data_IF_664630528675
#
_entry.id   IF_664630528675
#
_cell.length_a   1.000
_cell.length_b   1.000
_cell.length_c   1.000
_cell.angle_alpha   90.00
_cell.angle_beta   90.00
_cell.angle_gamma   90.00
#
_symmetry.space_group_name_H-M   'P 1'
#
loop_
_entity.id
_entity.type
_entity.pdbx_description
1 polymer ?
#
# COMPACT_ATOMS: atom_id res chain seq x y z
N UNK A 1 -22.61 18.77 -1.23
CA UNK A 1 -21.63 18.39 0.06
C UNK A 1 -22.25 17.38 1.05
N UNK A 2 -22.76 18.18 1.77
CA UNK A 2 -22.84 17.96 3.42
C UNK A 2 -24.48 17.04 2.86
N UNK A 3 -25.60 17.34 2.16
CA UNK A 3 -26.66 16.79 2.16
C UNK A 3 -26.40 15.38 1.42
N UNK A 4 -25.36 15.28 0.78
CA UNK A 4 -24.76 13.97 0.97
C UNK A 4 -23.84 12.69 1.43
N UNK A 5 -23.86 13.34 2.67
CA UNK A 5 -22.65 13.12 3.67
C UNK A 5 -24.00 13.25 4.90
N UNK A 6 -24.82 13.88 4.97
CA UNK A 6 -25.09 14.17 6.55
C UNK A 6 -27.05 13.91 5.95
N UNK A 7 -27.40 13.75 4.56
CA UNK A 7 -28.70 13.73 4.58
C UNK A 7 -29.28 15.14 4.09
N UNK A 8 -30.64 15.40 3.56
CA UNK A 8 -31.30 16.31 3.48
C UNK A 8 -31.76 17.22 5.34
N UNK A 9 -32.44 16.06 5.97
CA UNK A 9 -32.55 15.80 7.26
C UNK A 9 -31.97 14.94 8.21
N UNK A 10 -32.27 15.05 9.63
CA UNK A 10 -31.65 14.19 10.41
C UNK A 10 -31.84 12.89 10.41
N UNK A 11 -33.24 12.70 10.09
CA UNK A 11 -33.29 10.95 9.30
C UNK A 11 -32.76 10.63 9.01
N UNK A 12 -32.50 10.95 7.79
CA UNK A 12 -31.10 10.80 6.52
C UNK A 12 -29.98 10.56 6.84
N UNK A 13 -29.73 11.48 7.69
CA UNK A 13 -28.03 11.16 8.88
C UNK A 13 -28.16 10.20 8.96
N UNK A 14 -29.82 10.24 10.19
CA UNK A 14 -29.24 8.83 11.19
C UNK A 14 -29.16 7.29 10.11
N UNK A 15 -29.75 7.22 8.90
CA UNK A 15 -29.76 6.34 8.33
C UNK A 15 -28.74 5.93 7.73
N UNK A 16 -27.72 6.95 7.09
CA UNK A 16 -26.47 6.80 6.14
C UNK A 16 -25.78 6.62 7.28
N UNK A 17 -25.20 7.15 8.37
CA UNK A 17 -24.36 6.80 9.76
C UNK A 17 -24.92 5.09 10.01
N UNK A 18 -26.01 4.68 10.19
CA UNK A 18 -26.27 3.43 10.34
C UNK A 18 -26.14 2.55 9.32
N UNK A 19 -26.18 3.03 8.49
CA UNK A 19 -25.59 2.01 7.27
C UNK A 19 -23.72 1.97 7.48
N UNK A 20 -23.01 3.09 7.92
CA UNK A 20 -22.02 3.17 7.81
C UNK A 20 -21.59 2.05 9.27
N UNK A 21 -22.27 2.13 9.96
CA UNK A 21 -21.72 1.44 11.08
C UNK A 21 -21.85 0.05 11.69
N UNK A 22 -23.35 -0.49 10.14
CA UNK A 22 -23.30 -1.96 9.94
C UNK A 22 -22.55 -2.97 9.05
N UNK A 23 -22.05 -1.34 8.23
CA UNK A 23 -20.71 -2.08 7.20
C UNK A 23 -19.53 -2.28 8.05
N UNK A 24 -19.19 -1.17 9.25
CA UNK A 24 -17.88 -1.67 10.33
C UNK A 24 -18.32 -2.94 11.12
N UNK A 25 -19.33 -3.07 11.45
CA UNK A 25 -19.83 -4.51 12.20
C UNK A 25 -19.90 -5.25 11.69
N UNK A 26 -20.21 -5.55 10.18
CA UNK A 26 -20.19 -6.58 9.43
C UNK A 26 -18.27 -6.78 8.78
N UNK A 27 -17.68 -5.88 8.95
CA UNK A 27 -16.20 -6.01 8.49
C UNK A 27 -15.41 -6.79 9.66
N UNK A 28 -15.90 -6.28 11.24
CA UNK A 28 -15.24 -6.61 12.29
C UNK A 28 -16.18 -8.23 12.72
N UNK A 29 -17.30 -8.44 11.86
CA UNK A 29 -17.53 -9.90 12.03
C UNK A 29 -16.78 -10.73 11.41
N UNK A 30 -16.47 -10.52 10.29
CA UNK A 30 -16.04 -10.87 9.04
C UNK A 30 -14.46 -11.30 9.66
N UNK A 31 -13.87 -10.39 10.45
CA UNK A 31 -12.46 -10.75 10.65
C UNK A 31 -12.86 -11.92 11.99
N UNK A 32 -13.75 -11.45 13.24
CA UNK A 32 -13.98 -12.64 13.89
C UNK A 32 -13.99 -14.00 13.65
N UNK A 33 -15.07 -14.02 12.53
CA UNK A 33 -15.47 -15.62 12.03
C UNK A 33 -13.91 -16.45 11.64
N UNK A 34 -12.94 -15.50 10.60
CA UNK A 34 -11.95 -15.94 10.37
C UNK A 34 -10.97 -16.63 11.16
N UNK A 35 -10.64 -15.80 12.78
CA UNK A 35 -10.28 -16.28 13.87
C UNK A 35 -10.50 -17.73 14.55
N UNK A 36 -12.46 -18.27 14.58
CA UNK A 36 -11.92 -19.78 15.19
C UNK A 36 -12.14 -20.43 14.63
N UNK A 37 -11.74 -20.22 12.95
CA UNK A 37 -11.00 -21.74 12.70
C UNK A 37 -9.68 -22.42 12.55
N UNK A 38 -9.11 -21.43 13.35
CA UNK A 38 -7.48 -21.42 13.58
C UNK A 38 -6.80 -22.18 14.47
N UNK A 39 -6.72 -23.79 13.37
CA UNK A 39 -5.96 -24.24 14.30
C UNK A 39 -4.36 -23.45 14.57
N UNK A 40 -3.88 -23.81 15.62
CA UNK A 40 -2.63 -23.02 16.13
C UNK A 40 -1.24 -23.92 15.64
N UNK A 41 -1.15 -23.96 14.03
CA UNK A 41 0.24 -24.13 14.00
C UNK A 41 1.13 -23.36 14.10
N UNK A 42 1.58 -23.99 15.27
CA UNK A 42 2.72 -24.10 15.88
C UNK A 42 3.56 -24.73 14.74
N UNK A 43 3.96 -24.20 13.66
CA UNK A 43 4.96 -24.28 12.75
C UNK A 43 6.38 -23.77 13.62
N UNK A 44 6.72 -24.42 13.81
CA UNK A 44 8.31 -23.83 14.14
C UNK A 44 8.85 -22.83 13.12
N UNK A 45 9.50 -21.78 13.53
CA UNK A 45 10.04 -21.19 12.41
C UNK A 45 11.66 -21.54 11.87
N UNK A 46 11.61 -23.05 11.46
CA UNK A 46 12.32 -23.27 10.74
C UNK A 46 12.99 -22.81 9.64
N UNK A 47 12.59 -21.86 9.36
CA UNK A 47 13.18 -21.19 8.31
C UNK A 47 14.45 -20.24 8.31
N UNK A 48 15.44 -21.06 8.04
CA UNK A 48 17.05 -20.74 8.51
C UNK A 48 17.37 -19.65 8.44
N UNK A 49 17.41 -19.10 9.54
CA UNK A 49 17.14 -17.65 10.42
C UNK A 49 18.15 -16.82 10.04
N UNK A 50 18.85 -17.09 8.56
CA UNK A 50 19.98 -16.40 8.19
C UNK A 50 20.38 -16.61 6.69
N UNK A 51 18.78 -16.55 5.91
CA UNK A 51 18.94 -16.62 4.78
C UNK A 51 19.07 -15.05 3.30
N UNK A 52 20.20 -15.00 3.46
CA UNK A 52 20.63 -14.17 2.35
C UNK A 52 20.09 -14.45 1.21
N UNK A 53 18.90 -13.92 0.89
CA UNK A 53 18.48 -14.60 -1.05
C UNK A 53 18.64 -13.48 -1.49
N UNK A 54 19.66 -13.66 -2.78
CA UNK A 54 20.01 -13.24 -3.78
C UNK A 54 19.18 -12.32 -4.51
N UNK A 55 19.56 -11.33 -4.65
CA UNK A 55 18.46 -9.73 -5.62
C UNK A 55 17.68 -9.36 -4.96
N UNK A 56 17.50 -9.52 -3.28
CA UNK A 56 16.75 -9.04 -2.61
C UNK A 56 17.37 -7.98 -1.71
N UNK A 57 17.42 -6.48 -1.35
CA UNK A 57 18.40 -5.53 -0.72
C UNK A 57 17.41 -4.75 -0.02
N UNK A 58 17.87 -4.07 0.80
CA UNK A 58 17.26 -3.05 1.37
C UNK A 58 16.66 -2.86 0.97
N UNK A 59 14.85 -1.65 1.08
CA UNK A 59 14.06 -1.14 0.39
C UNK A 59 14.85 0.33 -0.04
N UNK A 60 14.42 0.68 -0.80
CA UNK A 60 14.50 1.99 -1.45
C UNK A 60 13.45 3.06 -2.19
N UNK A 61 12.37 2.72 -1.99
CA UNK A 61 11.44 2.84 -3.12
C UNK A 61 10.62 4.34 -2.63
N UNK A 62 11.03 4.73 -1.18
CA UNK A 62 11.16 6.18 -0.85
C UNK A 62 12.18 7.26 0.09
N UNK A 63 13.18 5.97 -1.32
CA UNK A 63 15.03 6.60 -0.60
C UNK A 63 15.58 5.96 0.00
N UNK A 64 16.90 5.77 -0.17
CA UNK A 64 17.42 4.83 0.50
C UNK A 64 17.25 5.27 1.90
N UNK A 65 17.34 3.99 2.89
CA UNK A 65 18.37 4.50 4.27
C UNK A 65 19.00 5.19 4.61
N UNK A 66 19.30 5.68 5.71
CA UNK A 66 20.68 7.47 5.55
C UNK A 66 21.71 5.66 6.22
N UNK A 67 22.98 6.40 5.71
CA UNK A 67 24.07 7.27 4.89
C UNK A 67 23.52 7.51 3.35
N UNK A 68 22.34 6.61 3.36
CA UNK A 68 22.31 6.84 1.22
C UNK A 68 21.51 8.02 1.22
N UNK A 69 21.59 8.36 -0.33
CA UNK A 69 20.74 9.50 -0.69
C UNK A 69 20.44 9.05 -1.96
N UNK A 70 18.79 9.45 -2.56
CA UNK A 70 18.39 9.41 -3.34
C UNK A 70 17.57 8.14 -3.63
N UNK A 71 17.52 7.65 -4.47
CA UNK A 71 16.70 6.40 -5.45
C UNK A 71 15.41 5.99 -5.17
N UNK A 72 14.73 7.11 -4.97
CA UNK A 72 12.77 7.08 -4.67
C UNK A 72 12.70 6.64 -6.22
N UNK A 73 11.53 6.01 -5.56
CA UNK A 73 10.51 5.64 -7.04
C UNK A 73 9.57 6.60 -7.03
N UNK A 74 8.92 6.80 -7.96
CA UNK A 74 7.23 7.51 -8.05
C UNK A 74 6.38 6.33 -8.89
N UNK A 75 5.14 7.08 -8.42
CA UNK A 75 3.84 6.27 -8.56
C UNK A 75 3.84 6.17 -10.28
N UNK A 76 3.78 5.57 -10.83
CA UNK A 76 3.63 5.06 -12.37
C UNK A 76 2.26 4.85 -12.89
N UNK A 77 1.65 6.10 -12.98
CA UNK A 77 0.01 6.02 -14.16
C UNK A 77 -0.43 5.97 -15.14
N UNK A 78 0.55 5.30 -15.86
CA UNK A 78 0.70 5.36 -17.57
C UNK A 78 -0.97 4.05 -18.11
N UNK A 79 -1.30 4.14 -19.05
CA UNK A 79 -2.16 3.97 -19.32
C UNK A 79 -2.33 3.15 -20.34
N UNK A 80 -1.05 2.37 -20.85
CA UNK A 80 -0.32 1.43 -21.69
C UNK A 80 0.87 1.13 -20.98
N UNK A 81 0.88 -0.24 -20.81
CA UNK A 81 1.83 -0.81 -20.17
C UNK A 81 2.57 -2.18 -20.83
N UNK A 82 4.09 -2.69 -20.87
CA UNK A 82 4.35 -3.79 -21.24
C UNK A 82 3.70 -5.05 -21.50
N UNK A 83 2.96 -5.44 -20.18
CA UNK A 83 2.09 -6.77 -20.07
C UNK A 83 0.58 -6.01 -19.74
N UNK A 84 -0.27 -5.85 -20.07
CA UNK A 84 -1.78 -5.15 -19.60
C UNK A 84 -2.13 -4.25 -20.26
N UNK A 85 -3.17 -3.39 -19.33
CA UNK A 85 -3.55 -2.00 -19.49
C UNK A 85 -3.41 -1.72 -18.00
N UNK A 86 -2.91 -0.64 -17.33
CA UNK A 86 -3.11 -0.28 -16.03
C UNK A 86 -4.85 0.18 -15.52
N UNK A 87 -5.72 0.00 -16.75
CA UNK A 87 -7.21 0.83 -16.71
C UNK A 87 -7.54 1.48 -16.06
N UNK A 88 -6.27 2.88 -16.05
CA UNK A 88 -6.35 3.87 -14.53
C UNK A 88 -5.61 3.28 -13.23
N UNK A 89 -4.96 2.16 -13.36
CA UNK A 89 -4.57 2.17 -12.17
C UNK A 89 -3.09 3.08 -11.91
N UNK A 90 -2.96 2.83 -10.39
CA UNK A 90 -0.93 3.83 -10.53
C UNK A 90 -0.25 2.43 -10.04
N UNK A 91 0.63 2.04 -10.13
CA UNK A 91 1.78 0.80 -9.30
C UNK A 91 2.36 1.55 -8.63
N UNK A 92 1.83 1.24 -7.09
CA UNK A 92 3.47 1.87 -6.03
C UNK A 92 4.78 1.88 -6.35
N UNK A 93 5.48 2.40 -5.60
CA UNK A 93 6.75 2.54 -5.57
C UNK A 93 7.39 1.49 -4.59
N UNK A 94 6.29 0.80 -3.55
CA UNK A 94 7.22 -0.51 -3.19
C UNK A 94 6.86 -1.60 -3.61
N UNK A 95 5.43 -1.41 -4.71
CA UNK A 95 5.58 -3.05 -5.52
C UNK A 95 6.62 -3.09 -6.81
N UNK A 96 7.20 -2.11 -7.25
CA UNK A 96 8.36 -1.48 -7.71
C UNK A 96 9.69 -2.05 -7.10
N UNK A 97 9.82 -2.39 -5.96
CA UNK A 97 10.66 -2.99 -5.13
C UNK A 97 10.62 -4.17 -4.41
N UNK A 98 9.52 -5.15 -4.63
CA UNK A 98 9.41 -6.30 -4.30
C UNK A 98 10.14 -7.39 -4.54
N UNK A 99 10.39 -8.25 -3.27
CA UNK A 99 11.62 -9.09 -3.25
C UNK A 99 10.74 -10.34 -4.17
N UNK A 100 11.64 -10.27 -5.33
CA UNK A 100 11.25 -11.93 -5.77
C UNK A 100 12.61 -12.60 -6.16
N UNK A 101 13.00 -12.48 -4.98
CA UNK A 101 14.57 -13.35 -4.58
C UNK A 101 14.99 -14.36 -5.29
N UNK A 102 14.87 -15.85 -5.01
CA UNK A 102 15.00 -17.03 -6.31
C UNK A 102 14.46 -17.38 -7.33
N UNK A 103 12.92 -16.03 -7.12
CA UNK A 103 11.57 -16.62 -8.61
C UNK A 103 12.48 -16.13 -9.67
N UNK A 104 13.41 -15.30 -9.02
CA UNK A 104 13.95 -14.32 -10.67
C UNK A 104 14.86 -13.80 -10.34
N UNK A 105 16.17 -14.46 -11.61
CA UNK A 105 17.74 -13.89 -11.66
C UNK A 105 17.84 -12.91 -12.33
N UNK A 106 18.01 -11.17 -11.98
CA UNK A 106 18.15 -10.31 -12.26
C UNK A 106 19.29 -9.75 -13.46
N UNK A 107 20.81 -10.97 -13.07
CA UNK A 107 21.63 -11.24 -13.87
C UNK A 107 21.79 -11.07 -15.77
N UNK A 108 22.68 -10.31 -15.81
CA UNK A 108 22.49 -10.86 -17.54
C UNK A 108 21.23 -10.50 -18.17
N UNK A 109 20.72 -9.26 -17.90
CA UNK A 109 19.74 -9.54 -18.96
C UNK A 109 17.93 -9.82 -18.05
N UNK A 110 18.13 -10.61 -17.13
CA UNK A 110 17.08 -11.52 -16.35
C UNK A 110 16.98 -12.39 -16.71
N UNK A 111 16.61 -13.63 -15.62
CA UNK A 111 16.19 -14.61 -16.36
C UNK A 111 14.90 -15.54 -15.19
N UNK A 112 14.32 -16.08 -15.38
CA UNK A 112 13.25 -17.16 -14.22
C UNK A 112 14.33 -17.62 -13.96
N UNK A 113 13.93 -18.06 -12.72
CA UNK A 113 14.88 -19.31 -12.05
C UNK A 113 13.94 -20.22 -11.36
N UNK A 114 12.89 -20.43 -11.95
CA UNK A 114 11.93 -21.26 -12.00
C UNK A 114 11.60 -22.59 -12.64
N UNK A 115 12.01 -22.08 -13.84
CA UNK A 115 11.34 -22.68 -15.49
C UNK A 115 11.04 -24.49 -14.87
N UNK A 116 12.48 -24.61 -14.11
CA UNK A 116 12.48 -26.35 -13.79
C UNK A 116 12.04 -26.88 -12.55
N UNK A 117 11.50 -25.89 -11.75
CA UNK A 117 11.11 -26.35 -10.34
C UNK A 117 9.54 -27.08 -10.32
N UNK A 118 10.40 -28.07 -9.17
CA UNK A 118 8.08 -28.48 -9.01
C UNK A 118 7.53 -26.92 -7.71
N UNK A 119 6.09 -28.01 -8.04
CA UNK A 119 5.39 -26.78 -7.22
C UNK A 119 6.03 -26.76 -5.45
N UNK A 120 6.25 -27.73 -5.54
CA UNK A 120 7.11 -27.54 -3.98
C UNK A 120 7.84 -26.78 -3.61
N UNK A 121 9.27 -26.44 -4.77
CA UNK A 121 10.15 -26.02 -4.48
C UNK A 121 9.86 -24.25 -4.94
N UNK A 122 8.57 -23.87 -5.72
CA UNK A 122 8.16 -23.18 -6.14
C UNK A 122 7.78 -22.27 -4.45
N UNK A 123 6.58 -23.53 -3.96
CA UNK A 123 6.17 -22.56 -2.89
C UNK A 123 7.07 -22.44 -1.88
N UNK A 124 7.85 -22.98 -1.71
CA UNK A 124 9.17 -22.54 -0.95
C UNK A 124 9.98 -21.31 -1.14
N UNK A 125 10.48 -21.21 -2.44
CA UNK A 125 11.08 -19.79 -2.78
C UNK A 125 9.96 -18.69 -2.19
N UNK A 126 8.55 -19.09 -2.49
CA UNK A 126 7.86 -17.56 -2.70
C UNK A 126 7.81 -17.76 -1.57
N UNK A 127 7.61 -18.60 -0.58
CA UNK A 127 7.68 -18.63 1.24
C UNK A 127 8.96 -17.92 1.80
N UNK A 128 10.00 -18.27 1.42
CA UNK A 128 11.28 -17.74 1.26
C UNK A 128 11.39 -15.90 0.79
N UNK A 129 10.68 -15.61 -0.43
CA UNK A 129 10.26 -14.37 -0.82
C UNK A 129 9.83 -13.50 0.26
N UNK A 130 8.36 -14.09 0.71
CA UNK A 130 7.70 -13.17 1.51
C UNK A 130 8.12 -13.04 2.83
N UNK A 131 8.60 -13.86 3.41
CA UNK A 131 9.66 -13.89 4.49
C UNK A 131 10.62 -12.86 4.37
N UNK A 132 11.66 -12.80 3.57
CA UNK A 132 12.64 -11.86 3.64
C UNK A 132 12.11 -10.38 3.45
N UNK A 133 11.01 -9.90 2.54
CA UNK A 133 10.20 -8.78 2.04
C UNK A 133 9.56 -7.93 3.39
N UNK A 134 9.08 -9.00 4.51
CA UNK A 134 8.67 -9.45 5.61
C UNK A 134 9.91 -8.12 6.35
N UNK A 135 10.75 -8.95 6.49
CA UNK A 135 12.43 -8.17 7.24
C UNK A 135 12.50 -7.01 6.98
N UNK A 136 12.69 -7.03 5.68
CA UNK A 136 13.21 -5.93 4.77
C UNK A 136 12.49 -4.63 4.84
N UNK A 137 10.77 -4.93 4.60
CA UNK A 137 10.26 -3.77 4.91
C UNK A 137 10.32 -3.51 6.80
N UNK A 138 10.30 -4.25 7.61
CA UNK A 138 10.58 -4.17 8.95
C UNK A 138 11.47 -2.95 9.13
N UNK A 139 12.83 -3.27 8.76
CA UNK A 139 14.02 -2.67 8.67
C UNK A 139 13.86 -1.39 7.99
N UNK A 140 12.98 -0.95 6.97
CA UNK A 140 12.85 0.32 6.53
C UNK A 140 11.53 1.55 7.23
N UNK A 141 10.79 0.78 7.59
CA UNK A 141 9.88 1.23 8.92
C UNK A 141 10.11 1.58 10.05
N UNK A 142 11.17 0.80 10.42
CA UNK A 142 11.67 1.42 11.74
C UNK A 142 12.82 1.98 11.76
N UNK A 143 13.60 2.56 10.59
CA UNK A 143 14.69 3.52 10.75
C UNK A 143 13.43 4.46 9.76
N UNK A 144 12.43 4.73 9.97
CA UNK A 144 11.69 5.80 9.58
C UNK A 144 12.03 6.21 7.94
N UNK A 145 12.19 5.82 7.08
CA UNK A 145 12.95 5.87 5.90
C UNK A 145 11.31 6.18 5.07
N UNK A 146 10.62 4.62 5.13
CA UNK A 146 9.23 4.84 4.14
C UNK A 146 8.19 5.96 5.09
N UNK A 147 7.72 6.78 3.52
CA UNK A 147 6.42 8.02 3.97
C UNK A 147 5.97 7.63 5.06
N UNK A 148 5.07 6.17 4.98
CA UNK A 148 4.04 6.13 6.12
C UNK A 148 4.26 5.80 6.98
N UNK A 149 5.65 5.62 7.43
CA UNK A 149 6.60 5.26 8.87
C UNK A 149 6.81 6.81 8.93
N UNK A 150 6.64 8.12 8.56
CA UNK A 150 7.25 9.35 9.27
C UNK A 150 6.27 9.83 9.69
N UNK A 151 6.22 11.19 10.74
CA UNK A 151 5.30 11.76 11.56
C UNK A 151 5.40 12.86 10.79
N UNK A 152 4.15 13.82 11.10
CA UNK A 152 3.88 15.34 11.01
C UNK A 152 4.40 15.90 11.65
N UNK A 153 5.34 15.41 13.02
CA UNK A 153 6.32 16.60 13.47
C UNK A 153 7.52 15.98 13.33
N UNK A 154 8.78 16.55 13.39
CA UNK A 154 9.87 16.72 12.70
C UNK A 154 10.93 15.61 14.07
N UNK A 155 10.18 15.61 15.39
CA UNK A 155 11.00 15.06 16.46
C UNK A 155 10.53 13.64 15.97
N UNK A 156 11.83 12.95 16.72
CA UNK A 156 12.21 11.24 16.65
C UNK A 156 11.45 10.62 17.58
N UNK A 157 10.09 11.11 17.87
CA UNK A 157 9.19 10.05 18.90
C UNK A 157 9.30 8.86 18.28
N UNK A 158 9.62 7.49 18.94
CA UNK A 158 9.44 6.44 19.15
C UNK A 158 7.43 5.85 18.09
N UNK A 159 7.71 6.24 16.87
CA UNK A 159 6.43 5.77 15.90
C UNK A 159 6.11 5.04 15.76
N UNK A 160 6.15 4.05 17.10
CA UNK A 160 5.56 2.73 16.64
C UNK A 160 3.83 2.61 17.49
N UNK A 161 3.17 1.81 16.57
CA UNK A 161 1.85 1.12 16.96
C UNK A 161 2.08 0.54 17.76
N UNK A 162 0.41 0.44 18.84
CA UNK A 162 0.07 0.38 19.93
C UNK A 162 0.42 -1.51 20.30
N UNK A 163 1.23 -2.11 19.10
CA UNK A 163 1.93 -3.78 19.37
C UNK A 163 3.09 -3.47 19.63
N UNK A 164 3.77 -2.12 19.46
CA UNK A 164 5.19 -1.90 19.24
C UNK A 164 5.49 -2.13 17.82
N UNK A 165 5.35 -2.32 16.80
CA UNK A 165 6.18 -2.79 15.76
C UNK A 165 5.93 -1.11 15.01
N UNK A 166 6.62 -0.25 13.74
CA UNK A 166 6.77 0.73 13.38
C UNK A 166 5.69 1.33 12.75
N UNK A 167 5.57 2.25 12.10
CA UNK A 167 4.18 3.10 12.23
C UNK A 167 3.86 2.34 10.52
N UNK A 168 3.03 2.51 10.11
CA UNK A 168 2.90 1.62 8.32
C UNK A 168 3.43 0.44 7.51
N UNK A 169 4.06 -0.25 8.99
CA UNK A 169 4.91 -1.46 8.50
C UNK A 169 3.98 -2.93 8.41
N UNK A 170 2.92 -2.97 9.04
CA UNK A 170 1.62 -3.56 8.55
C UNK A 170 0.70 -3.46 7.71
N UNK A 171 0.44 -2.22 7.14
CA UNK A 171 -0.03 -1.65 5.83
C UNK A 171 1.16 -2.09 4.62
N UNK A 172 2.14 -2.00 4.82
CA UNK A 172 3.30 -2.39 3.68
C UNK A 172 3.32 -3.90 3.52
N UNK A 173 3.43 -4.81 4.91
CA UNK A 173 3.62 -6.21 4.89
C UNK A 173 2.07 -6.31 4.03
N UNK A 174 0.61 -6.23 4.35
CA UNK A 174 -0.21 -6.36 3.84
C UNK A 174 -0.75 -6.46 2.95
N UNK A 175 0.00 -4.94 1.81
CA UNK A 175 0.38 -5.08 0.47
C UNK A 175 1.11 -5.50 -0.25
N UNK A 176 2.40 -5.70 0.39
CA UNK A 176 3.47 -6.70 -0.20
C UNK A 176 2.87 -8.42 -0.60
N UNK A 177 1.77 -8.84 0.40
CA UNK A 177 1.11 -9.91 0.11
C UNK A 177 0.22 -10.08 -0.65
N UNK A 178 -0.65 -8.79 -0.84
CA UNK A 178 -1.36 -9.03 -1.85
C UNK A 178 -0.94 -8.80 -3.28
N UNK A 179 0.95 -8.20 -3.53
CA UNK A 179 1.39 -8.14 -4.76
C UNK A 179 1.50 -9.75 -4.91
N UNK A 180 2.75 -10.03 -3.69
CA UNK A 180 2.46 -11.65 -4.09
C UNK A 180 1.54 -12.94 -4.82
N UNK A 181 0.30 -12.41 -3.86
CA UNK A 181 -1.16 -13.48 -4.42
C UNK A 181 -1.35 -12.88 -6.26
N UNK A 182 -1.07 -11.80 -6.15
CA UNK A 182 -1.81 -11.50 -7.68
C UNK A 182 -0.90 -11.28 -8.54
N UNK A 183 0.80 -11.45 -8.25
CA UNK A 183 1.91 -12.26 -9.16
C UNK A 183 1.17 -13.61 -9.38
N UNK A 184 1.15 -14.53 -8.34
CA UNK A 184 1.41 -15.42 -8.60
C UNK A 184 0.01 -15.97 -9.36
N UNK A 185 -1.08 -15.12 -9.05
CA UNK A 185 -2.33 -15.54 -9.98
C UNK A 185 -2.34 -15.08 -11.22
N UNK A 186 -1.30 -14.83 -11.30
CA UNK A 186 -1.41 -13.65 -12.86
C UNK A 186 -2.08 -12.58 -13.61
N UNK A 187 -2.91 -11.60 -12.57
CA UNK A 187 -3.58 -10.81 -12.12
C UNK A 187 -2.61 -9.43 -11.93
N UNK A 188 -1.90 -9.69 -11.75
CA UNK A 188 -0.71 -8.53 -11.34
C UNK A 188 -0.62 -7.28 -12.69
N UNK A 189 -0.86 -6.01 -12.44
CA UNK A 189 -0.37 -5.26 -13.33
C UNK A 189 0.92 -4.78 -13.74
N UNK A 190 1.91 -4.67 -14.77
CA UNK A 190 3.05 -4.97 -14.26
C UNK A 190 3.67 -3.60 -15.36
N UNK A 191 4.67 -3.33 -15.28
CA UNK A 191 5.16 -2.28 -15.70
C UNK A 191 6.66 -3.24 -16.75
N UNK A 192 7.31 -4.54 -15.44
CA UNK A 192 8.16 -4.92 -16.10
C UNK A 192 7.82 -6.36 -16.73
N UNK A 193 8.69 -6.60 -17.91
CA UNK A 193 8.60 -7.66 -19.06
C UNK A 193 8.54 -8.75 -17.61
N UNK A 194 9.95 -8.85 -17.08
CA UNK A 194 9.84 -10.16 -16.48
C UNK A 194 9.21 -10.84 -15.25
N UNK A 195 8.18 -9.61 -14.80
CA UNK A 195 7.27 -10.14 -14.12
C UNK A 195 6.30 -11.29 -15.13
N UNK A 196 5.84 -10.40 -15.99
CA UNK A 196 4.95 -10.99 -17.05
C UNK A 196 5.24 -12.26 -17.34
N UNK A 197 6.80 -12.52 -17.99
CA UNK A 197 7.56 -13.95 -18.09
C UNK A 197 7.36 -15.08 -16.77
N UNK A 198 7.14 -14.36 -15.48
CA UNK A 198 7.57 -14.95 -14.24
C UNK A 198 6.01 -15.27 -13.98
N UNK A 199 4.72 -14.80 -14.72
CA UNK A 199 3.44 -15.11 -14.43
C UNK A 199 2.97 -16.38 -15.12
N UNK A 200 3.70 -16.35 -16.35
CA UNK A 200 3.29 -17.43 -17.38
C UNK A 200 4.12 -18.95 -16.59
N UNK A 201 5.47 -18.62 -16.54
CA UNK A 201 6.28 -19.64 -16.06
C UNK A 201 5.83 -20.16 -14.65
N UNK A 202 4.70 -19.86 -13.50
CA UNK A 202 4.65 -19.75 -12.41
C UNK A 202 3.38 -20.67 -13.17
N UNK A 203 2.17 -20.38 -13.81
CA UNK A 203 1.45 -20.98 -14.86
C UNK A 203 1.50 -22.52 -15.27
N UNK A 204 2.76 -22.62 -16.19
CA UNK A 204 3.13 -23.71 -16.71
C UNK A 204 3.66 -24.74 -15.64
N UNK A 205 4.57 -24.46 -15.00
CA UNK A 205 4.55 -25.43 -13.37
C UNK A 205 3.20 -26.08 -12.86
N UNK A 206 2.40 -24.91 -12.72
CA UNK A 206 1.20 -25.80 -11.97
C UNK A 206 0.10 -26.15 -12.87
N UNK A 207 0.08 -26.23 -13.92
CA UNK A 207 -0.80 -26.51 -15.19
C UNK A 207 -0.23 -28.19 -15.23
N UNK A 208 1.01 -28.76 -15.40
CA UNK A 208 2.32 -29.52 -16.03
C UNK A 208 2.44 -30.59 -14.46
N UNK A 209 1.70 -29.96 -13.65
CA UNK A 209 1.75 -31.04 -12.09
C UNK A 209 0.35 -31.83 -11.75
N UNK A 210 -0.96 -30.54 -11.99
CA UNK A 210 -2.19 -31.18 -12.26
C UNK A 210 -2.47 -32.06 -13.24
N UNK A 211 -1.95 -32.00 -14.51
CA UNK A 211 -2.22 -33.05 -15.58
C UNK A 211 -2.06 -34.67 -15.35
N UNK A 212 -0.86 -34.29 -14.20
CA UNK A 212 -0.57 -35.72 -13.34
C UNK A 212 -1.73 -36.86 -13.12
N UNK A 213 -2.70 -36.37 -12.88
CA UNK A 213 -3.85 -36.60 -12.04
C UNK A 213 -4.76 -36.91 -13.12
N UNK A 214 -4.85 -38.46 -13.25
CA UNK A 214 -6.21 -38.85 -13.74
C UNK A 214 -6.41 -38.49 -15.26
N UNK A 215 -5.22 -38.16 -16.02
CA UNK A 215 -5.13 -38.78 -17.60
C UNK A 215 -6.95 -37.67 -18.17
N UNK A 216 -7.37 -36.50 -17.55
CA UNK A 216 -8.57 -35.85 -17.85
C UNK A 216 -7.89 -34.48 -17.42
N UNK A 217 -7.73 -33.56 -18.43
CA UNK A 217 -7.52 -32.09 -18.41
C UNK A 217 -8.85 -31.07 -17.69
N UNK A 218 -8.90 -31.17 -16.28
CA UNK A 218 -10.38 -30.58 -15.83
C UNK A 218 -9.67 -28.79 -15.07
N UNK A 219 -10.28 -27.88 -16.19
CA UNK A 219 -10.37 -26.98 -15.69
C UNK A 219 -9.24 -25.86 -16.00
N UNK A 220 -9.26 -24.41 -16.74
CA UNK A 220 -8.37 -23.80 -17.26
C UNK A 220 -7.32 -23.44 -16.55
N UNK A 221 -6.25 -22.60 -16.95
CA UNK A 221 -5.08 -22.96 -16.41
C UNK A 221 -5.18 -22.23 -15.11
N UNK A 222 -5.81 -20.82 -15.15
CA UNK A 222 -6.14 -19.73 -14.06
C UNK A 222 -6.80 -20.00 -13.63
N UNK A 223 -8.07 -20.90 -13.29
CA UNK A 223 -8.57 -22.21 -12.22
C UNK A 223 -7.86 -22.90 -10.95
N UNK A 224 -6.48 -23.36 -12.09
CA UNK A 224 -5.72 -24.26 -11.26
C UNK A 224 -4.99 -23.97 -10.32
N UNK A 225 -4.33 -22.78 -11.02
CA UNK A 225 -3.28 -21.83 -10.25
C UNK A 225 -4.34 -20.99 -8.68
N UNK A 226 -5.48 -20.54 -9.15
CA UNK A 226 -6.16 -20.39 -8.00
C UNK A 226 -6.76 -20.96 -6.99
N UNK A 227 -7.16 -22.71 -7.50
CA UNK A 227 -7.07 -23.04 -6.62
C UNK A 227 -5.66 -24.09 -5.44
N UNK A 228 -4.72 -23.54 -6.27
CA UNK A 228 -3.34 -24.27 -5.55
C UNK A 228 -2.90 -23.08 -4.92
N UNK A 229 -3.24 -21.18 -5.35
CA UNK A 229 -3.36 -20.43 -4.30
C UNK A 229 -4.36 -20.65 -2.89
N UNK A 230 -5.29 -20.93 -2.53
CA UNK A 230 -5.87 -21.21 -2.38
C UNK A 230 -5.40 -22.41 -0.95
N UNK A 231 -4.49 -23.22 -1.37
CA UNK A 231 -4.16 -24.18 -0.77
C UNK A 231 -3.06 -23.85 -0.21
N UNK A 232 -2.49 -23.06 -0.45
CA UNK A 232 -1.02 -22.37 -0.61
C UNK A 232 -0.83 -21.10 0.93
N UNK A 233 -2.26 -20.57 0.52
CA UNK A 233 -2.51 -19.08 1.07
C UNK A 233 -1.99 -18.73 2.61
N UNK A 234 -2.75 -19.83 3.31
CA UNK A 234 -2.20 -19.63 4.52
C UNK A 234 -0.99 -20.14 5.14
N UNK A 235 -0.14 -21.20 4.13
CA UNK A 235 1.45 -21.22 4.72
C UNK A 235 1.78 -19.67 4.32
N UNK A 236 1.90 -19.52 3.41
CA UNK A 236 2.25 -18.34 2.47
C UNK A 236 2.26 -17.09 4.03
N UNK A 237 1.32 -16.69 4.21
CA UNK A 237 0.74 -16.00 5.46
C UNK A 237 1.77 -16.37 6.94
N UNK A 238 2.27 -17.94 6.91
CA UNK A 238 3.01 -18.07 8.07
C UNK A 238 4.35 -17.39 7.76
N UNK A 239 4.31 -17.51 6.80
CA UNK A 239 5.49 -16.81 6.70
C UNK A 239 5.82 -15.14 6.69
N UNK A 240 5.01 -14.48 7.12
CA UNK A 240 4.73 -13.08 7.31
C UNK A 240 5.15 -13.47 8.65
N UNK A 241 4.27 -14.03 9.46
CA UNK A 241 4.27 -14.44 10.76
C UNK A 241 5.42 -14.61 11.45
N UNK A 242 6.46 -15.37 10.59
CA UNK A 242 7.81 -15.97 10.87
C UNK A 242 8.52 -14.62 10.74
N UNK A 243 8.43 -14.31 10.02
CA UNK A 243 9.24 -12.48 9.49
C UNK A 243 8.95 -11.75 10.65
N UNK A 244 7.46 -11.91 11.15
CA UNK A 244 8.02 -11.12 12.52
C UNK A 244 8.34 -11.35 13.44
N UNK A 245 8.39 -12.73 13.76
CA UNK A 245 8.81 -13.35 14.42
C UNK A 245 10.66 -13.38 14.82
N UNK A 246 10.58 -13.34 13.74
CA UNK A 246 12.31 -13.34 13.88
C UNK A 246 12.99 -12.19 14.17
N UNK A 247 12.27 -10.91 13.67
CA UNK A 247 12.43 -9.73 14.39
C UNK A 247 12.43 -9.64 15.89
N UNK A 248 11.70 -10.13 16.36
CA UNK A 248 11.38 -10.47 17.90
C UNK A 248 13.12 -11.04 18.36
N UNK A 249 13.63 -11.76 18.00
CA UNK A 249 14.64 -12.53 18.11
C UNK A 249 16.05 -11.23 18.32
N UNK A 250 15.82 -10.55 16.68
CA UNK A 250 17.12 -9.50 16.90
C UNK A 250 17.15 -8.44 17.84
N UNK A 251 15.70 -7.70 18.44
CA UNK A 251 15.42 -6.87 19.19
C UNK A 251 15.89 -7.00 20.99
N UNK A 252 15.82 -8.15 21.21
CA UNK A 252 15.56 -8.56 22.90
C UNK A 252 15.01 -7.52 23.46
N UNK A 253 13.81 -6.47 22.90
CA UNK A 253 13.00 -5.62 23.73
C UNK A 253 11.31 -5.89 23.52
N UNK A 254 10.74 -7.03 22.64
CA UNK A 254 9.79 -6.57 21.96
C UNK A 254 9.12 -8.29 22.16
N UNK A 255 7.97 -8.69 22.57
CA UNK A 255 7.47 -9.56 22.67
C UNK A 255 5.95 -9.83 21.45
N UNK A 256 6.88 -9.85 20.11
CA UNK A 256 5.77 -10.53 18.98
C UNK A 256 5.28 -11.44 18.69
N UNK A 257 4.22 -11.76 18.65
CA UNK A 257 3.13 -12.81 18.77
C UNK A 257 3.37 -13.19 17.21
N UNK A 258 3.58 -12.65 16.35
CA UNK A 258 3.65 -12.85 14.52
C UNK A 258 2.00 -12.34 14.23
N UNK A 259 1.23 -12.32 14.92
CA UNK A 259 -0.27 -11.67 14.96
C UNK A 259 -0.28 -10.19 14.49
N UNK A 260 0.28 -9.46 14.99
CA UNK A 260 0.11 -8.12 15.25
C UNK A 260 0.13 -7.46 13.54
N UNK A 261 -0.02 -8.25 12.58
CA UNK A 261 -0.54 -7.51 11.26
C UNK A 261 -1.78 -8.45 11.08
N UNK A 262 -2.01 -8.80 11.61
CA UNK A 262 -3.39 -9.99 11.82
C UNK A 262 -3.17 -11.42 11.28
N UNK A 263 -4.08 -12.32 12.51
CA UNK A 263 -4.25 -13.38 12.23
C UNK A 263 -4.49 -13.98 11.31
N UNK A 264 -4.78 -13.21 10.08
CA UNK A 264 -4.84 -13.77 8.53
C UNK A 264 -4.28 -12.85 7.73
N UNK A 265 -4.15 -13.54 6.06
CA UNK A 265 -4.15 -12.53 5.25
C UNK A 265 -5.02 -11.60 4.98
N UNK A 266 -4.88 -10.21 4.08
CA UNK A 266 -5.86 -9.48 3.97
C UNK A 266 -6.97 -10.26 3.27
N UNK A 267 -8.07 -10.28 3.80
CA UNK A 267 -9.73 -10.20 3.24
C UNK A 267 -9.89 -9.00 2.58
N UNK A 268 -11.24 -9.53 1.68
CA UNK A 268 -12.45 -8.71 1.15
C UNK A 268 -12.19 -7.52 0.54
N UNK A 269 -12.67 -6.57 0.65
CA UNK A 269 -12.02 -5.12 -0.09
C UNK A 269 -10.41 -5.62 -0.45
N UNK A 270 -9.87 -5.69 -0.12
CA UNK A 270 -8.37 -5.49 0.41
C UNK A 270 -7.68 -6.86 -0.41
N UNK A 271 -8.56 -7.59 -1.15
CA UNK A 271 -7.98 -8.29 -2.01
C UNK A 271 -7.86 -7.76 -3.63
N UNK A 272 -8.73 -7.15 -3.95
CA UNK A 272 -8.38 -5.74 -4.84
C UNK A 272 -7.00 -5.69 -5.08
N UNK A 273 -6.61 -5.76 -6.36
CA UNK A 273 -4.85 -5.10 -6.30
C UNK A 273 -5.08 -3.85 -6.22
N UNK A 274 -6.18 -2.88 -7.34
CA UNK A 274 -6.09 -1.97 -7.54
C UNK A 274 -6.52 -1.04 -6.07
N UNK A 275 -7.86 -1.61 -5.70
CA UNK A 275 -8.26 -1.00 -4.28
C UNK A 275 -7.38 -0.85 -3.49
N UNK A 276 -6.56 -1.70 -3.04
CA UNK A 276 -5.26 -2.10 -2.43
C UNK A 276 -4.04 -1.17 -2.69
N UNK A 277 -3.78 -1.04 -3.70
CA UNK A 277 -2.64 0.16 -4.43
C UNK A 277 -3.32 1.79 -4.11
N UNK A 278 -4.67 1.78 -4.21
CA UNK A 278 -5.43 3.60 -4.19
C UNK A 278 -5.43 3.52 -2.70
N UNK A 279 -5.63 2.45 -1.94
CA UNK A 279 -5.56 2.92 -0.71
C UNK A 279 -4.13 3.07 -0.04
N UNK A 280 -3.08 2.31 -0.49
CA UNK A 280 -1.42 2.88 -0.46
C UNK A 280 -1.20 4.37 -1.06
N UNK A 281 -1.52 4.77 -2.10
CA UNK A 281 -1.65 6.36 -2.56
C UNK A 281 -2.47 7.18 -1.52
N UNK A 282 -4.01 6.95 -0.97
CA UNK A 282 -4.18 7.36 -0.07
C UNK A 282 -3.66 8.20 0.92
N UNK A 283 -3.45 7.23 2.05
CA UNK A 283 -2.55 6.75 3.19
C UNK A 283 -1.21 7.84 2.93
N UNK A 284 -0.58 7.08 1.95
CA UNK A 284 0.58 8.16 1.43
C UNK A 284 0.69 9.70 1.60
N UNK A 285 -0.17 10.19 0.41
CA UNK A 285 -0.59 11.54 0.26
C UNK A 285 -1.07 11.82 1.48
N UNK A 286 -2.37 11.23 2.06
CA UNK A 286 -2.51 11.86 3.43
C UNK A 286 -1.14 12.37 4.53
N UNK A 287 -0.80 11.50 4.68
CA UNK A 287 0.66 12.22 5.55
C UNK A 287 1.33 12.92 4.77
N UNK A 288 1.79 12.89 3.86
CA UNK A 288 2.34 14.23 3.12
C UNK A 288 1.72 15.43 3.00
N UNK A 289 0.51 15.16 3.11
CA UNK A 289 -0.35 16.62 2.93
C UNK A 289 -0.15 17.16 4.51
N UNK A 290 -0.49 16.27 5.09
CA UNK A 290 -0.02 16.49 6.70
C UNK A 290 1.54 17.63 7.17
N UNK A 291 2.42 17.01 6.50
CA UNK A 291 3.37 17.55 6.74
C UNK A 291 3.74 18.76 6.21
N UNK A 292 3.24 19.00 4.64
CA UNK A 292 2.98 19.82 4.01
C UNK A 292 2.59 21.40 4.85
N UNK A 293 1.51 20.91 5.56
CA UNK A 293 0.45 21.88 6.28
C UNK A 293 1.03 22.24 7.34
N UNK A 294 2.10 21.06 8.26
CA UNK A 294 2.99 21.84 9.64
C UNK A 294 4.31 22.39 9.08
N UNK A 295 4.74 22.15 7.92
CA UNK A 295 5.71 22.90 7.61
C UNK A 295 5.04 24.03 6.86
N UNK A 296 4.30 24.52 6.51
CA UNK A 296 3.49 25.79 6.00
C UNK A 296 3.38 26.61 7.32
N UNK A 297 2.07 25.64 8.36
CA UNK A 297 2.15 26.04 9.40
C UNK A 297 3.14 26.84 10.51
N UNK A 298 4.67 26.34 10.34
CA UNK A 298 5.85 26.61 11.21
C UNK A 298 6.21 27.95 10.26
N UNK A 299 6.46 27.70 9.08
CA UNK A 299 7.00 29.11 8.02
C UNK A 299 5.72 30.26 8.56
N UNK A 300 4.57 30.13 8.50
CA UNK A 300 3.58 31.61 8.18
C UNK A 300 2.78 31.59 9.51
N UNK A 301 3.41 31.16 10.62
CA UNK A 301 2.42 31.82 11.63
C UNK A 301 4.53 32.11 13.12
N UNK A 302 3.92 33.15 12.87
CA UNK A 302 5.14 33.71 13.69
C UNK A 302 4.17 34.75 14.97
N UNK A 303 4.73 33.63 16.35
CA UNK A 303 4.02 34.50 17.64
C UNK A 303 2.68 33.93 18.00
N UNK A 304 2.33 32.98 17.64
CA UNK A 304 1.07 32.84 17.41
C UNK A 304 -0.13 33.98 16.75
N UNK A 305 0.33 34.50 15.84
CA UNK A 305 -0.74 34.89 15.43
C UNK A 305 -0.28 34.89 14.04
N UNK A 306 -1.11 34.53 12.78
CA UNK A 306 -1.67 34.03 11.39
C UNK A 306 -1.48 35.50 10.44
N UNK A 307 -0.16 35.81 10.52
CA UNK A 307 0.49 37.36 10.20
C UNK A 307 0.25 36.90 8.44
N UNK A 308 0.52 35.56 7.96
CA UNK A 308 0.67 35.94 6.32
C UNK A 308 0.07 34.15 5.96
N UNK A 309 -1.36 34.30 5.95
CA UNK A 309 -1.99 33.48 4.85
C UNK A 309 -1.78 32.85 3.50
N UNK A 310 -1.45 31.69 3.26
CA UNK A 310 -1.48 31.22 1.83
C UNK A 310 -2.29 31.64 1.12
N UNK A 311 -3.38 32.74 1.11
CA UNK A 311 -4.29 33.51 0.09
C UNK A 311 -3.74 34.37 -0.73
N UNK A 312 -3.97 34.94 -1.57
CA UNK A 312 -3.73 35.61 -2.71
C UNK A 312 -5.36 36.81 -2.12
N UNK A 313 -4.89 37.92 -1.59
CA UNK A 313 -5.72 39.38 -1.49
C UNK A 313 -6.20 40.15 -2.41
N UNK A 314 -7.58 39.44 -3.41
CA UNK A 314 -7.91 40.58 -4.85
C UNK A 314 -8.10 42.18 -3.81
N UNK A 315 -7.88 42.80 -2.97
CA UNK A 315 -7.66 43.84 -2.62
C UNK A 315 -6.59 44.54 -2.89
N UNK A 316 -6.22 45.60 -3.41
CA UNK A 316 -5.09 46.36 -4.13
C UNK A 316 -4.39 46.76 -3.09
N UNK A 317 -4.61 46.30 -1.53
CA UNK A 317 -3.43 47.06 -0.66
C UNK A 317 -3.13 45.60 0.54
N UNK A 318 -2.03 45.40 0.95
CA UNK A 318 -1.94 44.30 2.13
C UNK A 318 -1.32 43.07 2.04
N UNK A 319 0.29 42.42 2.29
CA UNK A 319 0.86 41.46 2.72
C UNK A 319 0.26 40.23 1.61
N UNK A 320 1.60 40.43 0.54
CA UNK A 320 1.60 39.83 -0.24
C UNK A 320 2.44 37.97 0.25
N UNK A 321 2.09 36.91 0.04
CA UNK A 321 2.67 36.10 0.96
C UNK A 321 4.30 36.25 0.44
N UNK A 322 5.14 36.31 1.51
CA UNK A 322 6.60 36.70 1.14
C UNK A 322 7.47 35.94 1.92
N UNK A 323 9.05 35.57 1.42
CA UNK A 323 9.98 34.92 2.58
C UNK A 323 9.71 33.14 2.59
N UNK A 324 10.13 32.66 3.48
CA UNK A 324 9.95 31.42 3.55
C UNK A 324 8.57 30.80 3.65
N UNK A 325 7.21 31.56 4.32
CA UNK A 325 5.76 31.07 3.81
C UNK A 325 5.66 30.67 2.66
N UNK A 326 5.74 32.23 1.45
CA UNK A 326 5.41 31.57 0.01
C UNK A 326 6.06 30.57 -0.36
N UNK A 327 7.85 30.28 -0.12
CA UNK A 327 8.31 28.98 -0.26
C UNK A 327 7.48 27.71 -0.07
N UNK A 328 7.59 27.60 1.01
CA UNK A 328 6.31 26.10 1.61
C UNK A 328 4.94 25.91 0.90
N UNK A 329 4.10 27.62 0.86
CA UNK A 329 3.60 26.68 -0.29
C UNK A 329 3.02 26.54 -1.32
N UNK A 330 4.03 27.16 -2.18
CA UNK A 330 4.31 26.69 -3.46
C UNK A 330 5.27 25.27 -3.50
N UNK A 331 5.65 24.96 -2.71
CA UNK A 331 5.77 23.77 -2.84
C UNK A 331 4.59 22.85 -2.58
N UNK A 332 3.47 22.75 -1.64
CA UNK A 332 2.71 22.28 -1.71
C UNK A 332 1.75 22.70 -2.57
N UNK A 333 1.90 23.68 -3.44
CA UNK A 333 1.04 23.59 -5.16
C UNK A 333 1.39 23.15 -5.75
N UNK A 334 2.73 23.08 -5.65
CA UNK A 334 3.61 21.94 -7.13
C UNK A 334 3.09 20.46 -6.68
N UNK A 335 3.26 19.82 -5.04
CA UNK A 335 2.59 18.77 -5.15
C UNK A 335 1.69 18.54 -5.31
N UNK A 336 0.56 19.26 -4.61
CA UNK A 336 -1.09 19.00 -5.20
C UNK A 336 -1.50 19.01 -6.57
N UNK A 337 -0.64 20.16 -7.59
CA UNK A 337 -0.29 19.60 -9.03
C UNK A 337 0.27 17.93 -9.69
N UNK A 338 0.92 17.99 -9.09
CA UNK A 338 1.75 16.31 -9.46
C UNK A 338 0.50 15.52 -9.43
N UNK A 339 -0.22 15.34 -7.72
CA UNK A 339 -1.06 14.23 -7.24
C UNK A 339 -2.34 14.53 -8.21
N UNK A 340 -2.89 15.36 -8.38
CA UNK A 340 -4.00 15.25 -9.13
C UNK A 340 -4.35 14.47 -10.56
N UNK A 341 -3.20 14.35 -11.12
CA UNK A 341 -2.97 13.09 -12.45
C UNK A 341 -3.17 12.11 -11.85
N UNK A 342 -2.62 11.49 -10.54
CA UNK A 342 -2.75 10.07 -10.03
C UNK A 342 -4.12 10.15 -9.48
N UNK A 343 -4.38 11.28 -8.82
CA UNK A 343 -6.01 11.20 -8.21
C UNK A 343 -7.11 10.84 -9.26
N UNK A 344 -6.91 11.31 -10.43
CA UNK A 344 -7.96 11.89 -10.89
C UNK A 344 -7.90 10.69 -12.02
N UNK A 345 -7.44 9.90 -12.03
CA UNK A 345 -6.99 8.09 -12.58
C UNK A 345 -7.62 7.35 -12.02
N UNK A 346 -7.36 7.18 -10.51
CA UNK A 346 -7.85 5.87 -9.88
C UNK A 346 -8.94 6.58 -9.50
N UNK A 347 -9.76 8.16 -8.83
CA UNK A 347 -11.05 7.78 -8.40
C UNK A 347 -11.89 7.54 -9.56
N UNK A 348 -11.64 8.02 -11.03
CA UNK A 348 -12.41 7.54 -12.05
C UNK A 348 -12.41 5.81 -12.07
N UNK A 349 -11.52 5.41 -12.00
CA UNK A 349 -11.01 4.08 -11.88
C UNK A 349 -12.15 3.23 -10.85
N UNK A 350 -12.17 3.88 -9.70
CA UNK A 350 -12.72 2.97 -8.86
C UNK A 350 -14.29 3.55 -8.47
N UNK A 351 -14.39 4.38 -9.07
CA UNK A 351 -15.91 5.06 -9.11
C UNK A 351 -16.87 4.39 -9.88
N UNK A 352 -15.80 4.00 -11.08
CA UNK A 352 -16.23 3.35 -12.26
C UNK A 352 -16.70 1.70 -11.98
N UNK A 353 -15.73 1.14 -10.64
CA UNK A 353 -15.49 0.06 -10.98
C UNK A 353 -16.63 -0.53 -9.61
N UNK A 354 -17.00 0.38 -9.06
CA UNK A 354 -17.48 0.50 -7.48
C UNK A 354 -18.66 1.39 -7.57
N UNK A 355 -19.58 1.19 -8.26
CA UNK A 355 -20.76 2.00 -8.39
C UNK A 355 -21.69 2.17 -7.19
N UNK A 356 -22.16 3.82 -6.67
CA UNK A 356 -22.48 4.02 -5.53
C UNK A 356 -21.73 4.20 -4.42
N UNK A 357 -20.25 3.94 -4.78
CA UNK A 357 -18.86 4.10 -3.42
C UNK A 357 -18.22 5.65 -4.19
N UNK A 358 -17.81 6.41 -3.09
CA UNK A 358 -16.64 7.60 -3.49
C UNK A 358 -15.32 7.07 -3.06
N UNK A 359 -14.33 7.48 -3.82
CA UNK A 359 -13.20 7.47 -3.57
C UNK A 359 -12.67 8.14 -2.15
N UNK A 360 -12.84 9.66 -1.86
CA UNK A 360 -13.35 10.02 -0.78
C UNK A 360 -13.20 9.37 0.37
N UNK A 361 -14.89 8.15 -0.05
CA UNK A 361 -14.44 7.58 1.42
C UNK A 361 -13.90 6.45 2.11
N UNK A 362 -13.64 5.98 1.20
CA UNK A 362 -12.37 4.58 0.92
C UNK A 362 -11.31 5.47 1.50
N UNK A 363 -10.57 6.43 1.15
CA UNK A 363 -9.49 6.74 2.00
C UNK A 363 -9.64 7.10 3.42
N UNK A 364 -10.69 7.89 3.28
CA UNK A 364 -10.78 8.71 5.18
C UNK A 364 -11.56 7.51 6.44
N UNK A 365 -12.36 6.60 5.57
CA UNK A 365 -12.76 5.56 6.18
C UNK A 365 -11.75 4.40 7.02
N UNK A 366 -10.91 4.72 5.97
CA UNK A 366 -9.32 3.83 6.23
C UNK A 366 -8.00 4.56 7.16
N UNK A 367 -7.86 5.71 6.76
CA UNK A 367 -6.91 6.33 7.39
C UNK A 367 -7.22 7.53 7.72
N UNK A 368 -6.76 7.56 9.27
CA UNK A 368 -7.32 8.77 9.92
C UNK A 368 -6.74 10.13 9.60
N UNK A 369 -5.38 9.70 8.80
CA UNK A 369 -4.60 11.14 8.41
C UNK A 369 -5.06 11.90 7.04
N UNK A 370 -6.54 11.50 6.57
CA UNK A 370 -7.43 11.31 5.57
C UNK A 370 -8.78 11.94 5.99
N UNK A 371 -8.61 12.71 7.55
CA UNK A 371 -9.83 12.92 8.19
C UNK A 371 -10.56 14.40 7.83
N UNK A 372 -9.29 15.09 7.83
CA UNK A 372 -8.85 16.63 7.51
C UNK A 372 -8.88 17.13 6.21
N UNK A 373 -8.77 15.57 5.07
CA UNK A 373 -8.75 15.92 3.65
C UNK A 373 -9.97 16.06 2.68
N UNK A 374 -10.32 17.44 2.43
CA UNK A 374 -11.42 17.62 0.97
C UNK A 374 -11.01 17.26 -0.47
N UNK A 375 -10.90 16.02 -0.54
CA UNK A 375 -10.14 15.48 -1.60
C UNK A 375 -10.88 16.55 -2.84
N UNK A 376 -12.13 16.38 -2.72
CA UNK A 376 -13.39 16.91 -3.88
C UNK A 376 -12.37 18.86 -4.29
N UNK A 377 -12.65 19.28 -2.83
CA UNK A 377 -11.77 20.95 -2.83
C UNK A 377 -10.05 20.72 -2.80
N UNK A 378 -9.42 20.07 -2.83
CA UNK A 378 -7.89 20.28 -3.25
C UNK A 378 -7.52 19.70 -4.32
N UNK A 379 -8.48 18.95 -5.05
CA UNK A 379 -8.18 18.72 -6.67
C UNK A 379 -9.41 19.19 -7.79
N UNK A 380 -9.86 20.04 -7.53
CA UNK A 380 -10.70 21.08 -7.79
C UNK A 380 -9.93 21.70 -9.40
N UNK A 381 -11.13 21.19 -10.50
CA UNK A 381 -10.72 21.82 -11.85
C UNK A 381 -11.21 23.29 -12.15
N UNK A 382 -12.02 23.82 -11.29
CA UNK A 382 -12.52 25.09 -11.28
C UNK A 382 -11.65 25.98 -11.79
N UNK A 383 -11.52 26.77 -12.53
CA UNK A 383 -10.33 28.04 -12.62
C UNK A 383 -11.11 29.00 -11.62
N UNK A 384 -11.97 29.34 -11.03
CA UNK A 384 -12.13 30.50 -10.16
C UNK A 384 -11.51 30.03 -9.01
N UNK A 385 -11.92 29.03 -8.53
CA UNK A 385 -10.92 28.35 -7.61
C UNK A 385 -9.59 28.36 -7.48
N UNK A 386 -8.86 27.67 -8.40
CA UNK A 386 -7.59 27.99 -9.01
C UNK A 386 -7.06 29.66 -8.80
N UNK A 387 -8.32 30.72 -9.19
CA UNK A 387 -7.72 31.82 -8.88
C UNK A 387 -7.89 31.95 -7.14
N UNK A 388 -9.15 32.28 -6.18
CA UNK A 388 -9.34 32.24 -5.66
C UNK A 388 -8.38 31.12 -4.09
N UNK A 389 -8.47 30.07 -4.59
CA UNK A 389 -7.79 29.27 -3.45
C UNK A 389 -6.15 28.88 -4.56
N UNK A 390 -5.58 29.93 -4.22
CA UNK A 390 -3.75 29.36 -4.84
C UNK A 390 -2.99 28.24 -4.23
N UNK A 391 -3.60 27.88 -3.60
CA UNK A 391 -2.60 27.29 -2.43
C UNK A 391 -3.28 26.22 -1.97
#
# INVERSE_FOLDING_TARGET
>A
YLIKKCGNNSGDGETIFNKKLKNAEKKCKENESTDTNINKSETSCDLNATNYIRGCQSKTYDGKIFPGKGGEKQWICKDTITHGDTNGACIPPRTQNLCVGELWDKRYGGRSNIKNDTKELLKEKIKNAIHKETELLYEYHDTGTAIISQNDKKEKANNNNSNGLPKGFCHAVQRSFIDYKNMILGTSVNTYEYIGKLQEDIKKIIEQETTKQNGKTVGSGAENVNAWWKEIEKDMWGAVKCGIKTIKKQKKNGTFNGDECGVSPPTGNDEDQFVSWFKEWGEQFCIERLRYEQNIREACTINGKNEKKCINSKSGQEDKVEGECKRKCEKYKKYISEKKQEWDKQKTKYENKYVGKFASDLLKENYPECISANFDFIFNDNIEYKTYYPY
#
